data_IF_807993231269
#
_entry.id   IF_807993231269
#
_cell.length_a   1.000
_cell.length_b   1.000
_cell.length_c   1.000
_cell.angle_alpha   90.00
_cell.angle_beta   90.00
_cell.angle_gamma   90.00
#
_symmetry.space_group_name_H-M   'P 1'
#
loop_
_entity.id
_entity.type
_entity.pdbx_description
1 polymer ?
#
# COMPACT_ATOMS: atom_id res chain seq x y z
N UNK A 1 22.87 8.69 48.06
CA UNK A 1 24.35 8.77 47.09
C UNK A 1 23.26 8.59 45.71
N UNK A 2 22.65 9.09 44.81
CA UNK A 2 22.74 9.89 43.65
C UNK A 2 23.12 9.18 42.49
N UNK A 3 22.77 10.48 41.80
CA UNK A 3 22.56 9.92 40.01
C UNK A 3 22.10 9.11 39.34
N UNK A 4 21.48 8.87 38.24
CA UNK A 4 20.40 10.19 37.63
C UNK A 4 21.47 11.00 35.96
N UNK A 5 20.76 10.37 34.76
CA UNK A 5 21.20 10.79 34.07
C UNK A 5 19.77 10.78 33.06
N UNK A 6 19.03 11.68 32.77
CA UNK A 6 17.90 11.58 31.49
C UNK A 6 18.67 12.99 30.80
N UNK A 7 18.62 12.22 29.77
CA UNK A 7 18.95 13.39 28.23
C UNK A 7 17.68 13.82 27.55
N UNK A 8 17.66 14.73 28.04
CA UNK A 8 16.36 16.06 27.31
C UNK A 8 17.22 15.96 25.56
N UNK A 9 16.70 15.06 24.86
CA UNK A 9 16.34 16.39 23.60
C UNK A 9 15.50 17.24 23.05
N UNK A 10 15.96 18.49 23.21
CA UNK A 10 15.65 19.70 22.28
C UNK A 10 15.27 19.62 21.12
N UNK A 11 14.33 19.70 20.30
CA UNK A 11 13.97 19.53 19.11
C UNK A 11 13.37 21.10 18.93
N UNK A 12 13.51 22.52 18.36
CA UNK A 12 13.42 23.26 17.89
C UNK A 12 12.67 23.48 16.76
N UNK A 13 11.22 23.73 17.08
CA UNK A 13 10.60 23.66 15.98
C UNK A 13 10.62 24.98 15.46
N UNK A 14 11.10 24.71 13.48
CA UNK A 14 11.33 25.89 12.81
C UNK A 14 9.67 26.12 12.50
N UNK A 15 9.26 27.29 12.32
CA UNK A 15 8.28 27.91 11.61
C UNK A 15 8.93 28.38 10.63
N UNK A 16 8.44 27.51 9.06
CA UNK A 16 8.20 28.05 7.87
C UNK A 16 6.96 28.94 7.60
N UNK A 17 7.35 30.01 7.22
CA UNK A 17 5.72 30.91 6.92
C UNK A 17 6.54 31.89 5.45
N UNK A 18 5.57 30.99 4.20
CA UNK A 18 6.40 32.14 2.75
C UNK A 18 5.24 32.01 1.72
N UNK A 19 4.25 33.20 2.58
CA UNK A 19 3.48 34.16 1.44
C UNK A 19 3.24 33.55 0.16
N UNK A 20 1.79 33.74 -0.09
CA UNK A 20 1.00 33.62 -1.41
C UNK A 20 1.58 34.90 -2.27
N UNK A 21 1.90 34.70 -3.62
CA UNK A 21 2.32 35.01 -4.24
C UNK A 21 1.22 35.35 -5.40
N UNK A 22 0.42 36.28 -5.78
CA UNK A 22 -0.47 36.55 -6.69
C UNK A 22 -0.05 36.85 -7.60
N UNK A 23 -0.18 36.46 -8.86
CA UNK A 23 0.37 37.05 -10.41
C UNK A 23 -0.86 37.40 -10.84
N UNK A 24 -1.29 39.39 -10.94
CA UNK A 24 -2.06 39.46 -11.41
C UNK A 24 -0.98 39.96 -13.05
N UNK A 25 -1.59 39.45 -14.50
CA UNK A 25 -0.81 39.68 -15.41
C UNK A 25 -2.43 40.27 -15.98
N UNK A 26 -2.47 41.34 -16.61
CA UNK A 26 -3.13 42.61 -17.53
C UNK A 26 -2.55 43.31 -18.24
N UNK A 27 -2.31 42.52 -19.47
CA UNK A 27 -1.78 43.77 -20.61
C UNK A 27 -2.71 42.75 -21.59
N UNK A 28 -3.48 43.46 -22.74
CA UNK A 28 -3.63 44.53 -23.70
C UNK A 28 -3.00 44.70 -25.02
N UNK A 29 -4.35 44.29 -25.49
CA UNK A 29 -4.65 44.63 -26.38
C UNK A 29 -3.35 45.52 -27.97
N UNK A 30 -3.39 44.76 -29.04
CA UNK A 30 -3.39 45.77 -30.42
C UNK A 30 -3.43 44.53 -31.13
N UNK A 31 -4.75 44.46 -32.23
CA UNK A 31 -4.65 45.52 -33.40
C UNK A 31 -5.00 44.54 -34.90
N UNK A 32 -5.56 44.41 -35.73
CA UNK A 32 -5.43 43.91 -36.83
C UNK A 32 -6.26 42.37 -37.36
N UNK A 33 -7.32 42.74 -38.50
CA UNK A 33 -8.27 43.51 -39.29
C UNK A 33 -8.89 42.94 -40.30
N UNK A 34 -10.01 42.90 -40.59
CA UNK A 34 -10.79 42.44 -41.07
C UNK A 34 -11.25 40.96 -41.50
N UNK A 35 -12.73 40.19 -42.05
CA UNK A 35 -13.66 41.38 -42.44
C UNK A 35 -15.17 40.04 -42.15
N UNK A 36 -16.25 40.36 -41.55
CA UNK A 36 -17.55 40.08 -41.83
C UNK A 36 -18.05 39.09 -42.08
N UNK A 37 -18.77 37.79 -41.29
CA UNK A 37 -20.07 37.35 -41.77
C UNK A 37 -20.74 37.42 -40.18
N UNK A 38 -22.08 38.38 -40.25
CA UNK A 38 -23.43 38.14 -39.51
C UNK A 38 -23.71 37.27 -38.29
N UNK A 39 -24.38 37.63 -37.56
CA UNK A 39 -25.39 36.86 -36.77
C UNK A 39 -25.30 36.57 -35.36
N UNK A 40 -25.65 37.09 -34.04
CA UNK A 40 -26.31 36.80 -33.27
C UNK A 40 -25.38 37.15 -31.88
N UNK A 41 -26.17 38.33 -31.75
CA UNK A 41 -26.39 39.02 -29.90
C UNK A 41 -26.74 38.14 -28.85
N UNK A 42 -25.47 36.98 -28.45
CA UNK A 42 -25.95 36.19 -27.39
C UNK A 42 -25.28 37.43 -26.31
N UNK A 43 -26.20 37.90 -24.97
CA UNK A 43 -26.24 38.58 -24.26
C UNK A 43 -24.94 38.14 -23.21
N UNK A 44 -23.44 39.30 -23.01
CA UNK A 44 -23.09 38.49 -21.63
C UNK A 44 -23.68 38.32 -20.34
N UNK A 45 -24.69 38.35 -20.02
CA UNK A 45 -25.48 37.67 -19.13
C UNK A 45 -25.60 36.41 -19.21
N UNK A 46 -25.60 35.74 -20.44
CA UNK A 46 -25.76 34.14 -20.58
C UNK A 46 -24.93 33.66 -20.76
N UNK A 47 -23.79 34.16 -21.57
CA UNK A 47 -22.54 33.37 -21.28
C UNK A 47 -21.73 33.49 -20.20
N UNK A 48 -22.16 34.57 -19.01
CA UNK A 48 -21.40 33.71 -17.39
C UNK A 48 -22.49 33.26 -16.82
N UNK A 49 -23.49 32.92 -17.52
CA UNK A 49 -24.41 31.80 -16.91
C UNK A 49 -24.21 30.79 -17.32
N UNK A 50 -23.61 30.19 -18.46
CA UNK A 50 -23.08 28.74 -18.55
C UNK A 50 -21.85 28.51 -18.38
N UNK A 51 -20.77 29.28 -18.04
CA UNK A 51 -19.29 29.18 -17.67
C UNK A 51 -19.88 28.49 -16.16
N UNK A 52 -20.37 29.17 -15.43
CA UNK A 52 -20.43 29.01 -14.04
C UNK A 52 -21.40 27.95 -14.03
N UNK A 53 -21.97 27.28 -14.80
CA UNK A 53 -23.21 26.15 -14.57
C UNK A 53 -22.60 24.50 -15.14
N UNK A 54 -21.09 24.69 -15.66
CA UNK A 54 -20.60 23.56 -16.04
C UNK A 54 -19.21 23.38 -15.12
N UNK A 55 -19.16 23.39 -13.90
CA UNK A 55 -18.47 23.26 -12.57
C UNK A 55 -18.74 23.41 -11.30
N UNK A 56 -20.18 22.54 -11.66
CA UNK A 56 -20.95 21.54 -10.47
C UNK A 56 -21.43 20.59 -11.06
N UNK A 57 -20.51 19.70 -10.73
CA UNK A 57 -21.14 18.12 -10.35
C UNK A 57 -20.76 17.13 -11.42
N UNK A 58 -19.53 17.30 -12.07
CA UNK A 58 -19.05 15.99 -12.18
C UNK A 58 -18.45 15.10 -11.43
N UNK A 59 -19.05 14.98 -10.06
CA UNK A 59 -18.58 14.27 -9.21
C UNK A 59 -17.88 12.42 -10.44
N UNK A 60 -16.19 12.28 -10.17
CA UNK A 60 -16.28 11.40 -11.17
C UNK A 60 -16.56 9.76 -10.36
N UNK A 61 -17.54 9.12 -11.28
CA UNK A 61 -17.96 7.88 -10.73
C UNK A 61 -16.91 7.26 -9.68
N UNK A 62 -15.66 7.18 -10.26
CA UNK A 62 -14.89 7.05 -9.37
C UNK A 62 -14.72 6.94 -7.63
N UNK A 63 -15.59 8.83 -7.10
CA UNK A 63 -15.55 8.91 -6.00
C UNK A 63 -16.21 8.11 -4.73
N UNK A 64 -17.14 7.26 -5.63
CA UNK A 64 -18.21 6.40 -4.59
C UNK A 64 -17.84 5.26 -4.56
N UNK A 65 -16.95 4.99 -5.29
CA UNK A 65 -16.09 3.38 -5.37
C UNK A 65 -15.56 3.20 -3.93
N UNK A 66 -15.89 1.97 -3.47
CA UNK A 66 -15.07 1.67 -2.11
C UNK A 66 -14.05 0.88 -1.89
N UNK A 67 -13.18 1.23 -1.64
CA UNK A 67 -11.85 0.30 -1.60
C UNK A 67 -10.99 0.00 -0.04
N UNK A 68 -10.48 -1.19 0.13
CA UNK A 68 -10.26 -1.77 0.93
C UNK A 68 -8.72 -0.74 1.31
N UNK A 69 -8.78 -0.43 2.82
CA UNK A 69 -8.00 0.61 3.59
C UNK A 69 -7.07 -0.42 4.30
N UNK A 70 -5.95 -0.03 4.46
CA UNK A 70 -4.82 -0.78 5.45
C UNK A 70 -4.55 1.03 6.34
N UNK A 71 -5.43 0.83 7.89
CA UNK A 71 -5.40 2.33 8.64
C UNK A 71 -4.19 1.97 9.61
N UNK A 72 -3.59 2.90 9.84
CA UNK A 72 -2.93 2.32 11.18
C UNK A 72 -3.23 3.68 12.18
N UNK A 73 -3.90 3.80 13.16
CA UNK A 73 -4.54 4.65 14.19
C UNK A 73 -3.48 4.99 14.99
N UNK A 74 -3.43 6.12 15.89
CA UNK A 74 -2.29 6.50 16.87
C UNK A 74 -3.05 5.90 18.71
N UNK A 75 -4.58 6.38 18.72
CA UNK A 75 -5.07 5.88 20.06
C UNK A 75 -6.58 5.63 19.63
N UNK A 76 -6.96 4.78 21.14
CA UNK A 76 -8.46 5.03 20.70
C UNK A 76 -9.42 5.17 19.82
N UNK A 77 -9.34 7.16 19.93
CA UNK A 77 -10.04 8.01 19.04
C UNK A 77 -9.78 7.41 17.20
N UNK A 78 -8.42 7.47 17.24
CA UNK A 78 -8.37 7.17 15.64
C UNK A 78 -8.77 5.99 15.48
N UNK A 79 -8.92 5.16 16.26
CA UNK A 79 -10.01 3.33 16.26
C UNK A 79 -11.65 4.02 15.82
N UNK A 80 -11.57 4.15 16.81
CA UNK A 80 -13.23 5.24 16.26
C UNK A 80 -13.58 5.85 15.11
N UNK A 81 -12.56 6.69 14.46
CA UNK A 81 -13.07 7.52 13.28
C UNK A 81 -12.57 6.50 12.52
N UNK A 82 -11.78 6.01 12.34
CA UNK A 82 -11.42 4.82 11.02
C UNK A 82 -12.75 3.97 10.82
N UNK A 83 -13.63 3.57 11.73
CA UNK A 83 -14.59 2.82 12.44
C UNK A 83 -15.74 3.75 11.54
N UNK A 84 -15.55 4.82 11.68
CA UNK A 84 -16.81 5.75 11.33
C UNK A 84 -16.73 5.69 9.85
N UNK A 85 -15.51 5.41 9.20
CA UNK A 85 -15.36 5.68 7.34
C UNK A 85 -15.94 4.49 6.72
N UNK A 86 -15.85 3.21 7.72
CA UNK A 86 -15.65 1.99 7.21
C UNK A 86 -17.80 1.43 6.36
N UNK A 87 -17.58 1.33 5.53
CA UNK A 87 -19.17 1.25 4.89
C UNK A 87 -19.63 -0.41 5.13
N UNK A 88 -18.57 -1.63 5.39
CA UNK A 88 -18.73 -2.67 5.74
C UNK A 88 -19.24 -3.22 7.50
N UNK A 89 -19.11 -1.94 7.91
CA UNK A 89 -19.57 -2.21 9.42
C UNK A 89 -18.02 -2.25 10.08
N UNK A 90 -17.74 -2.81 11.40
CA UNK A 90 -16.35 -2.28 11.99
C UNK A 90 -15.40 -3.42 10.93
N UNK A 91 -14.18 -2.71 10.95
CA UNK A 91 -13.01 -2.42 10.45
C UNK A 91 -12.47 -4.28 11.03
N UNK A 92 -11.53 -4.73 9.92
CA UNK A 92 -11.04 -6.25 10.51
C UNK A 92 -9.39 -6.30 11.11
N UNK A 93 -9.35 -5.66 12.72
CA UNK A 93 -7.75 -5.98 13.39
C UNK A 93 -6.85 -7.09 12.63
N UNK A 94 -6.26 -6.15 12.19
CA UNK A 94 -4.54 -7.10 11.72
C UNK A 94 -4.49 -7.07 12.96
N UNK A 95 -3.74 -6.32 13.80
CA UNK A 95 -2.73 -6.21 15.01
C UNK A 95 -3.38 -5.12 16.05
N UNK A 96 -3.70 -5.10 17.00
CA UNK A 96 -3.76 -4.94 18.25
C UNK A 96 -2.60 -4.04 18.42
N UNK A 97 -1.48 -5.12 18.83
CA UNK A 97 0.09 -4.49 19.38
C UNK A 97 0.29 -3.40 18.08
N UNK A 98 -0.16 -3.32 17.17
CA UNK A 98 0.60 -2.54 16.36
C UNK A 98 -0.80 -1.26 15.86
N UNK A 99 -1.78 -0.80 16.38
CA UNK A 99 -2.89 -0.50 16.11
C UNK A 99 -2.93 0.16 14.40
N UNK A 100 -3.54 -1.40 13.63
CA UNK A 100 -3.45 -1.73 12.37
C UNK A 100 -4.74 -2.56 11.93
N UNK A 101 -5.76 -1.53 11.75
CA UNK A 101 -6.65 -2.05 10.94
C UNK A 101 -6.86 -1.96 9.36
N UNK A 102 -7.69 -3.39 8.53
CA UNK A 102 -8.51 -3.18 7.59
C UNK A 102 -9.81 -2.08 7.55
N UNK A 103 -10.21 -1.45 7.04
CA UNK A 103 -11.52 -0.49 6.74
C UNK A 103 -11.95 -0.74 4.78
N UNK A 104 -12.99 -1.09 4.48
CA UNK A 104 -13.53 -0.64 3.50
C UNK A 104 -13.94 0.61 3.65
N UNK A 105 -13.70 1.36 3.04
CA UNK A 105 -14.03 3.12 2.45
C UNK A 105 -14.20 3.39 1.51
N UNK A 106 -14.46 4.53 1.68
CA UNK A 106 -15.14 5.66 0.33
C UNK A 106 -13.96 5.94 -0.13
N UNK A 107 -13.42 5.56 -1.80
CA UNK A 107 -12.14 6.51 -2.17
C UNK A 107 -11.98 7.94 -1.93
N UNK A 108 -12.96 8.63 -2.09
CA UNK A 108 -12.86 10.32 -1.67
C UNK A 108 -12.23 10.52 0.22
N UNK A 109 -12.66 9.59 0.75
CA UNK A 109 -12.64 9.73 2.30
C UNK A 109 -11.42 9.52 2.79
N UNK A 110 -10.39 9.08 1.72
CA UNK A 110 -8.78 8.53 2.32
C UNK A 110 -8.08 9.59 2.68
N UNK A 111 -8.25 10.71 1.61
CA UNK A 111 -7.66 12.06 2.13
C UNK A 111 -8.11 12.51 3.13
N UNK A 112 -9.26 12.78 3.86
CA UNK A 112 -9.75 13.25 4.80
C UNK A 112 -9.40 12.36 6.13
N UNK A 113 -9.23 10.88 5.59
CA UNK A 113 -9.14 10.20 7.07
C UNK A 113 -7.44 10.17 7.13
N UNK A 114 -6.48 10.53 6.35
CA UNK A 114 -5.20 10.80 6.45
C UNK A 114 -4.84 11.79 7.11
N UNK A 115 -5.90 13.06 7.03
CA UNK A 115 -5.47 14.25 7.67
C UNK A 115 -6.08 14.46 9.05
N UNK A 116 -6.39 13.13 9.95
CA UNK A 116 -7.18 13.14 11.13
C UNK A 116 -5.74 12.80 11.99
N UNK A 117 -5.90 13.94 12.98
CA UNK A 117 -4.66 14.02 13.92
C UNK A 117 -4.20 12.58 14.65
N UNK A 118 -5.15 11.73 14.84
CA UNK A 118 -5.45 10.56 14.86
C UNK A 118 -4.99 9.43 14.69
N UNK A 119 -5.01 9.63 13.55
CA UNK A 119 -4.66 8.67 11.89
C UNK A 119 -3.06 8.88 11.49
N UNK A 120 -1.78 7.89 12.20
CA UNK A 120 -0.98 7.84 11.40
C UNK A 120 -0.35 7.39 10.47
N UNK A 121 -1.46 6.77 9.72
CA UNK A 121 -1.33 6.43 8.17
C UNK A 121 -2.71 5.80 7.81
N UNK A 122 -2.68 5.86 6.61
CA UNK A 122 -3.68 5.26 5.38
C UNK A 122 -3.39 4.75 4.35
N UNK A 123 -3.22 3.55 3.80
CA UNK A 123 -2.68 3.11 2.75
C UNK A 123 -4.13 1.87 2.04
N UNK A 124 -4.09 2.11 0.63
CA UNK A 124 -5.00 1.16 0.04
C UNK A 124 -4.14 -0.25 0.12
N UNK A 125 -5.38 -0.72 0.27
CA UNK A 125 -4.99 -2.64 0.36
C UNK A 125 -4.57 -3.24 -1.36
N UNK A 126 -3.09 -3.59 -0.94
CA UNK A 126 -3.14 -3.82 -2.27
C UNK A 126 -3.22 -5.54 -2.42
N UNK A 127 -3.86 -5.87 -3.99
CA UNK A 127 -3.76 -7.72 -4.48
C UNK A 127 -2.04 -7.67 -4.36
N UNK A 128 -1.78 -9.06 -4.03
CA UNK A 128 -0.46 -8.87 -4.31
C UNK A 128 -0.70 -10.85 -4.79
N UNK A 129 0.46 -11.26 -5.76
CA UNK A 129 0.13 -12.75 -6.36
C UNK A 129 1.81 -13.05 -6.30
N UNK A 130 1.74 -14.47 -5.91
CA UNK A 130 2.70 -15.20 -6.23
C UNK A 130 3.70 -14.97 -7.32
N UNK A 131 4.88 -14.61 -7.64
CA UNK A 131 5.81 -14.70 -8.44
C UNK A 131 5.73 -15.86 -9.48
N UNK A 132 4.95 -15.73 -10.90
CA UNK A 132 4.71 -17.02 -11.87
C UNK A 132 5.95 -18.02 -11.94
N UNK A 133 5.87 -19.26 -11.85
CA UNK A 133 7.03 -20.17 -11.52
C UNK A 133 6.50 -20.68 -13.01
N UNK A 134 7.67 -20.13 -13.66
CA UNK A 134 7.86 -20.65 -15.00
C UNK A 134 9.30 -22.07 -14.65
N UNK A 135 8.75 -23.17 -14.81
CA UNK A 135 9.39 -24.28 -14.82
C UNK A 135 10.49 -24.24 -15.79
N UNK A 136 11.64 -23.84 -15.96
CA UNK A 136 12.39 -23.89 -17.41
C UNK A 136 11.96 -25.49 -18.53
N UNK A 137 11.83 -25.30 -19.34
CA UNK A 137 11.38 -26.78 -20.42
C UNK A 137 12.37 -28.13 -20.29
N UNK A 138 13.26 -27.55 -19.83
CA UNK A 138 14.23 -28.55 -19.11
C UNK A 138 13.85 -29.57 -17.71
N UNK A 139 13.06 -29.16 -16.92
CA UNK A 139 12.54 -30.07 -15.79
C UNK A 139 11.28 -30.81 -15.95
N UNK A 140 10.82 -30.29 -17.43
CA UNK A 140 9.86 -31.18 -17.95
C UNK A 140 9.92 -32.13 -18.78
N UNK A 141 11.44 -32.30 -18.58
CA UNK A 141 12.45 -33.55 -19.88
C UNK A 141 12.20 -34.61 -19.08
N UNK A 142 11.15 -35.56 -20.10
CA UNK A 142 11.18 -36.93 -19.62
C UNK A 142 10.37 -37.27 -19.15
N UNK A 143 9.24 -37.76 -19.06
CA UNK A 143 8.22 -38.54 -17.89
C UNK A 143 8.60 -40.08 -17.93
N UNK A 144 9.65 -39.76 -16.82
CA UNK A 144 10.50 -41.45 -16.72
C UNK A 144 10.38 -40.97 -15.18
N UNK A 145 9.29 -41.80 -14.14
CA UNK A 145 9.30 -42.17 -12.80
C UNK A 145 10.92 -41.92 -12.48
N UNK A 146 11.31 -41.09 -11.65
CA UNK A 146 12.42 -41.02 -10.38
C UNK A 146 12.60 -41.81 -9.54
N UNK A 147 12.41 -42.37 -9.37
CA UNK A 147 12.02 -42.99 -7.80
C UNK A 147 13.25 -43.33 -7.00
N UNK A 148 14.08 -42.30 -6.99
CA UNK A 148 15.61 -42.27 -6.32
C UNK A 148 15.74 -40.33 -6.10
N UNK A 149 15.68 -40.12 -4.95
CA UNK A 149 16.02 -39.03 -3.87
C UNK A 149 17.59 -38.37 -5.36
N UNK A 150 17.41 -36.78 -5.44
CA UNK A 150 17.99 -36.11 -6.39
C UNK A 150 18.60 -34.47 -5.50
N UNK A 151 19.57 -34.46 -5.56
CA UNK A 151 20.21 -33.33 -4.82
C UNK A 151 20.56 -32.10 -5.94
N UNK A 152 19.26 -31.03 -5.46
CA UNK A 152 18.84 -29.61 -6.86
C UNK A 152 20.18 -29.61 -7.12
N UNK A 153 20.53 -29.08 -8.29
CA UNK A 153 21.90 -28.28 -8.39
C UNK A 153 22.00 -26.61 -7.84
N UNK A 154 21.01 -25.83 -7.46
CA UNK A 154 20.63 -24.32 -6.26
C UNK A 154 21.44 -25.15 -5.54
N UNK A 155 21.08 -26.45 -4.53
CA UNK A 155 21.62 -26.76 -3.48
C UNK A 155 23.21 -26.91 -3.69
N UNK A 156 23.79 -27.30 -4.51
CA UNK A 156 25.34 -27.69 -4.93
C UNK A 156 26.35 -25.98 -4.89
N UNK A 157 25.02 -25.28 -5.54
CA UNK A 157 25.93 -24.00 -6.02
C UNK A 157 26.17 -23.09 -4.76
N UNK A 158 24.77 -23.08 -3.73
CA UNK A 158 25.17 -22.48 -2.12
C UNK A 158 25.82 -22.98 -1.21
N UNK A 159 25.61 -24.17 -1.46
CA UNK A 159 26.33 -25.53 -0.29
C UNK A 159 26.82 -26.47 -0.92
N UNK A 160 28.39 -26.30 -1.47
CA UNK A 160 29.02 -26.99 -2.70
C UNK A 160 29.69 -28.00 -1.42
N UNK A 161 29.39 -29.68 -1.21
CA UNK A 161 29.97 -30.52 -0.53
C UNK A 161 31.32 -29.98 -0.05
N UNK A 162 31.64 -29.39 0.73
CA UNK A 162 33.46 -29.52 1.15
C UNK A 162 33.04 -30.46 2.10
N UNK A 163 33.83 -31.86 1.40
CA UNK A 163 34.51 -33.06 2.09
C UNK A 163 32.59 -33.89 2.17
N UNK A 164 31.92 -33.86 1.45
CA UNK A 164 30.88 -34.67 1.42
C UNK A 164 29.83 -34.34 2.65
N UNK A 165 29.96 -33.65 3.68
CA UNK A 165 29.24 -33.41 4.82
C UNK A 165 28.18 -32.26 4.43
N UNK A 166 26.91 -32.55 5.08
CA UNK A 166 25.71 -32.20 4.00
C UNK A 166 25.78 -31.29 5.75
N UNK A 167 25.74 -29.56 5.93
CA UNK A 167 25.20 -29.29 7.07
C UNK A 167 23.93 -29.58 8.08
N UNK A 168 23.85 -29.80 8.85
CA UNK A 168 23.55 -30.16 9.99
C UNK A 168 22.53 -29.08 10.66
N UNK A 169 21.44 -29.40 10.71
CA UNK A 169 20.97 -28.74 11.66
C UNK A 169 22.07 -28.29 13.03
N UNK A 170 21.90 -26.77 13.48
CA UNK A 170 22.73 -26.84 14.61
C UNK A 170 22.30 -27.16 15.91
N UNK A 171 22.53 -26.65 17.13
CA UNK A 171 22.14 -26.80 18.49
C UNK A 171 21.43 -25.80 19.07
N UNK A 172 21.15 -24.71 17.73
CA UNK A 172 19.94 -23.95 18.13
C UNK A 172 18.65 -24.00 17.21
N UNK A 173 17.69 -23.55 18.38
CA UNK A 173 16.18 -23.69 17.83
C UNK A 173 16.02 -22.74 16.71
N UNK A 174 16.13 -22.66 15.20
CA UNK A 174 15.87 -21.74 14.84
C UNK A 174 14.70 -21.81 13.84
N UNK A 175 13.59 -21.08 14.17
CA UNK A 175 12.22 -21.11 13.03
C UNK A 175 12.22 -20.18 11.87
N UNK A 176 12.02 -21.12 10.67
CA UNK A 176 12.18 -20.59 9.38
C UNK A 176 10.08 -20.06 9.34
N UNK A 177 10.05 -19.14 8.82
CA UNK A 177 8.53 -18.44 8.58
C UNK A 177 8.77 -18.77 6.88
N UNK A 178 7.75 -19.03 6.21
CA UNK A 178 7.41 -18.97 4.94
C UNK A 178 5.89 -18.05 5.02
N UNK A 179 5.67 -17.08 4.15
CA UNK A 179 4.32 -16.79 3.99
C UNK A 179 4.22 -16.69 2.29
N UNK A 180 3.56 -18.19 1.91
CA UNK A 180 3.61 -18.29 0.73
C UNK A 180 1.99 -18.61 0.56
N UNK A 181 1.91 -19.84 -0.79
CA UNK A 181 0.41 -20.05 -1.24
C UNK A 181 -0.23 -21.34 -0.11
N UNK A 182 0.86 -21.37 0.81
CA UNK A 182 0.63 -22.75 1.37
C UNK A 182 1.68 -23.61 1.69
N UNK A 183 1.73 -24.79 2.36
CA UNK A 183 2.00 -25.80 2.44
C UNK A 183 2.02 -27.48 2.48
N UNK A 184 2.26 -28.32 2.18
CA UNK A 184 1.76 -30.03 1.96
C UNK A 184 2.13 -30.13 3.57
N UNK A 185 1.26 -30.74 4.73
CA UNK A 185 1.33 -31.28 5.35
C UNK A 185 1.88 -32.72 5.42
N UNK A 186 0.97 -33.57 4.34
CA UNK A 186 1.28 -34.93 3.78
C UNK A 186 1.98 -35.25 3.14
N UNK A 187 3.15 -34.36 2.48
CA UNK A 187 4.14 -34.82 2.12
C UNK A 187 5.68 -35.56 2.48
N UNK A 188 6.06 -36.80 2.31
CA UNK A 188 6.93 -37.18 3.18
C UNK A 188 8.37 -36.55 3.41
N UNK A 189 8.88 -35.52 2.37
CA UNK A 189 9.96 -35.01 2.75
C UNK A 189 9.92 -33.57 3.28
N UNK A 190 8.70 -32.85 4.15
CA UNK A 190 8.68 -31.88 4.30
C UNK A 190 8.27 -32.62 6.10
N UNK A 191 8.82 -31.09 7.21
CA UNK A 191 8.45 -31.86 8.34
C UNK A 191 6.79 -31.50 8.87
N UNK A 192 6.69 -32.25 9.59
CA UNK A 192 5.21 -32.00 9.83
C UNK A 192 5.00 -31.20 11.10
N UNK A 193 4.12 -29.86 10.67
CA UNK A 193 3.92 -28.56 11.54
C UNK A 193 3.63 -29.08 13.52
N UNK A 194 2.48 -30.04 12.77
CA UNK A 194 2.71 -30.79 14.33
C UNK A 194 3.44 -31.56 14.89
N UNK A 195 4.88 -31.59 14.32
CA UNK A 195 6.11 -32.26 15.37
C UNK A 195 6.53 -31.52 16.08
N UNK A 196 6.06 -32.29 18.04
CA UNK A 196 6.42 -30.88 19.04
C UNK A 196 8.00 -31.07 18.78
N UNK A 197 9.13 -31.63 18.42
CA UNK A 197 10.51 -31.62 17.96
C UNK A 197 11.02 -30.57 17.13
N UNK A 198 10.08 -29.58 16.61
CA UNK A 198 10.56 -28.95 15.91
C UNK A 198 12.00 -27.94 15.95
#
# INVERSE_FOLDING_TARGET
>A
PHSSMATKYNMKFASFSITALAATFLVGLTYGGFPDEDEGSLSRHQARKMENANYDGVKSKDDDDTIDLIVTYKNEAGHHTANSYSSRGKGQDISNKYHTEVITARKKDMEALAQDPNIASVEPDFEVHALPHMRGYAAAGEGGRRLEESVPYGITMVNPPIGGQQLMQGTHHIKVCVVDTGYDNEHTDLPDLDDPTG
#
